data_IF_096557509394
#
_entry.id   IF_096557509394
#
_cell.length_a   1.000
_cell.length_b   1.000
_cell.length_c   1.000
_cell.angle_alpha   90.00
_cell.angle_beta   90.00
_cell.angle_gamma   90.00
#
_symmetry.space_group_name_H-M   'P 1'
#
loop_
_entity.id
_entity.type
_entity.pdbx_description
1 polymer ?
#
# COMPACT_ATOMS: atom_id res chain seq x y z
N UNK A 1 -21.50 3.94 -22.71
CA UNK A 1 -20.39 3.19 -23.18
C UNK A 1 -19.62 3.49 -22.15
N UNK A 2 -19.48 2.52 -20.84
CA UNK A 2 -18.49 2.89 -19.86
C UNK A 2 -17.10 2.47 -20.84
N UNK A 3 -15.82 3.37 -20.89
CA UNK A 3 -14.90 3.19 -21.29
C UNK A 3 -14.21 2.36 -19.90
N UNK A 4 -14.23 1.46 -20.29
CA UNK A 4 -13.48 0.29 -19.19
C UNK A 4 -11.90 0.85 -19.62
N UNK A 5 -11.38 1.35 -18.23
CA UNK A 5 -9.98 1.94 -18.46
C UNK A 5 -8.99 0.59 -18.57
N UNK A 6 -8.25 0.49 -19.21
CA UNK A 6 -7.10 -0.56 -19.49
C UNK A 6 -6.75 -0.96 -18.55
N UNK A 7 -6.16 -1.94 -18.41
CA UNK A 7 -5.90 -2.54 -17.40
C UNK A 7 -4.19 -1.99 -17.23
N UNK A 8 -3.52 -1.50 -16.14
CA UNK A 8 -2.69 -0.75 -16.29
C UNK A 8 -1.68 -1.76 -16.33
N UNK A 9 -0.15 -2.13 -17.43
CA UNK A 9 0.30 -2.95 -16.94
C UNK A 9 1.03 -3.02 -15.08
N UNK A 10 0.81 -3.97 -14.47
CA UNK A 10 0.55 -4.30 -13.24
C UNK A 10 2.78 -4.20 -13.19
N UNK A 11 3.06 -3.26 -12.64
CA UNK A 11 4.86 -2.59 -12.28
C UNK A 11 5.19 -4.11 -11.97
N UNK A 12 6.47 -3.97 -11.43
CA UNK A 12 7.65 -5.10 -10.70
C UNK A 12 6.74 -5.90 -9.38
N UNK A 13 6.51 -7.30 -9.15
CA UNK A 13 5.82 -7.68 -7.73
C UNK A 13 6.09 -7.21 -6.79
N UNK A 14 6.07 -6.76 -5.61
CA UNK A 14 6.58 -6.64 -4.36
C UNK A 14 6.73 -7.83 -3.72
N UNK A 15 6.32 -8.98 -3.92
CA UNK A 15 6.45 -10.39 -3.40
C UNK A 15 5.38 -10.25 -2.35
N UNK A 16 4.56 -9.28 -2.23
CA UNK A 16 3.46 -9.21 -1.10
C UNK A 16 2.47 -9.46 -2.02
N UNK A 17 1.27 -10.08 -1.04
CA UNK A 17 -0.28 -10.36 -0.85
C UNK A 17 -0.88 -9.25 -0.57
N UNK A 18 -2.07 -9.47 -0.98
CA UNK A 18 -3.43 -8.18 -0.05
C UNK A 18 -4.09 -8.97 0.99
N UNK A 19 -4.77 -9.02 1.68
CA UNK A 19 -5.84 -9.79 2.76
C UNK A 19 -6.41 -11.13 1.78
N UNK A 20 -6.72 -10.74 0.53
CA UNK A 20 -7.55 -11.77 0.18
C UNK A 20 -6.35 -13.01 -0.85
N UNK A 21 -4.83 -12.62 -0.67
CA UNK A 21 -4.14 -13.17 -1.46
C UNK A 21 -3.93 -12.78 -2.81
N UNK A 22 -4.32 -11.37 -3.14
CA UNK A 22 -4.10 -11.01 -4.61
C UNK A 22 -2.67 -10.63 -4.12
N UNK A 23 -1.74 -10.77 -5.59
CA UNK A 23 -0.37 -9.95 -4.98
C UNK A 23 -0.24 -8.72 -5.55
N UNK A 24 0.31 -8.14 -4.52
CA UNK A 24 0.48 -6.53 -4.57
C UNK A 24 1.84 -6.38 -5.90
N UNK A 25 1.70 -5.30 -6.65
CA UNK A 25 2.27 -4.91 -7.49
C UNK A 25 2.80 -3.32 -7.20
N UNK A 26 4.16 -2.85 -7.89
CA UNK A 26 4.23 -1.81 -8.05
C UNK A 26 3.33 -0.56 -8.55
N UNK A 27 2.76 0.23 -8.36
CA UNK A 27 2.21 0.95 -9.22
C UNK A 27 0.72 1.15 -8.28
N UNK A 28 0.43 -0.20 -7.90
CA UNK A 28 -1.05 -0.21 -7.68
C UNK A 28 -1.35 0.99 -6.46
N UNK A 29 -2.22 0.62 -6.20
CA UNK A 29 -3.41 1.39 -5.39
C UNK A 29 -3.93 0.46 -4.41
N UNK A 30 -3.44 0.62 -2.40
CA UNK A 30 -4.16 -0.33 -1.91
C UNK A 30 -4.82 0.66 -0.78
N UNK A 31 -6.16 -0.08 -0.01
CA UNK A 31 -6.41 0.70 1.09
C UNK A 31 -6.01 -0.07 2.54
N UNK A 32 -5.84 1.37 3.16
CA UNK A 32 -5.92 0.64 4.75
C UNK A 32 -6.80 1.45 5.55
N UNK A 33 -7.10 0.75 6.76
CA UNK A 33 -7.84 1.01 7.26
C UNK A 33 -7.87 2.74 7.95
N UNK A 34 -8.06 3.71 8.55
CA UNK A 34 -7.81 4.55 9.45
C UNK A 34 -7.99 4.20 10.74
N UNK A 35 -6.74 4.31 11.11
CA UNK A 35 -6.53 4.01 13.43
C UNK A 35 -7.00 5.34 13.73
N UNK A 36 -6.28 6.48 13.26
CA UNK A 36 -6.00 7.89 13.79
C UNK A 36 -6.86 8.55 13.22
N UNK A 37 -7.67 9.75 14.41
CA UNK A 37 -8.46 10.69 13.27
C UNK A 37 -9.20 9.93 12.20
N UNK A 38 -10.25 9.46 12.67
CA UNK A 38 -11.31 9.00 11.68
C UNK A 38 -12.69 10.12 11.47
N UNK A 39 -12.28 10.77 11.58
CA UNK A 39 -13.39 11.90 11.75
C UNK A 39 -13.04 12.90 10.69
N UNK A 40 -11.31 13.03 10.35
CA UNK A 40 -10.55 13.68 9.49
C UNK A 40 -10.58 13.19 8.24
N UNK A 41 -10.37 11.66 8.19
CA UNK A 41 -9.62 10.61 6.85
C UNK A 41 -11.29 10.08 6.90
N UNK A 42 -11.96 9.89 7.41
CA UNK A 42 -13.34 8.52 7.00
C UNK A 42 -12.19 7.18 7.66
N UNK A 43 -13.19 5.91 6.94
CA UNK A 43 -12.66 4.65 7.40
C UNK A 43 -11.55 4.16 7.04
N UNK A 44 -11.21 4.61 5.90
CA UNK A 44 -9.92 4.44 5.41
C UNK A 44 -8.82 4.95 4.33
N UNK A 45 -7.79 4.81 4.30
CA UNK A 45 -6.71 5.84 3.47
C UNK A 45 -6.26 5.18 1.82
N UNK A 46 -6.56 5.88 1.12
CA UNK A 46 -6.08 4.82 -0.62
C UNK A 46 -4.44 5.25 -0.42
N UNK A 47 -3.29 4.41 -0.39
CA UNK A 47 -2.03 4.57 -0.57
C UNK A 47 -1.68 4.13 -2.15
N UNK A 48 -0.70 4.67 -2.94
CA UNK A 48 0.21 4.30 -3.90
C UNK A 48 0.98 3.27 -3.78
N UNK A 49 1.86 2.63 -4.10
CA UNK A 49 2.55 1.12 -3.97
C UNK A 49 4.39 1.94 -4.73
N UNK A 50 5.24 2.39 -4.51
CA UNK A 50 6.69 2.46 -4.87
C UNK A 50 7.32 1.73 -4.65
N UNK A 51 8.69 1.88 -5.09
CA UNK A 51 9.87 1.24 -4.49
C UNK A 51 10.98 2.39 -4.22
N UNK A 52 11.50 1.75 -3.22
CA UNK A 52 12.25 3.18 -2.52
C UNK A 52 13.64 2.13 -2.21
N UNK A 53 14.56 1.43 -3.59
CA UNK A 53 16.01 1.11 -3.81
C UNK A 53 15.14 -0.28 -3.44
N UNK A 54 15.30 -1.34 -2.86
CA UNK A 54 14.47 -2.87 -2.88
C UNK A 54 13.31 -2.82 -1.80
N UNK A 55 13.22 -1.89 -1.26
CA UNK A 55 11.55 -1.37 -0.16
C UNK A 55 10.48 -1.18 -0.95
N UNK A 56 9.76 -1.30 -0.78
CA UNK A 56 8.43 -1.15 -1.17
C UNK A 56 8.00 -0.55 0.03
N UNK A 57 7.08 0.31 -0.77
CA UNK A 57 6.70 2.06 0.50
C UNK A 57 5.10 2.03 -0.34
N UNK A 58 4.20 2.60 0.84
CA UNK A 58 3.18 3.39 0.68
C UNK A 58 3.06 5.03 0.56
N UNK A 59 2.75 5.48 -0.67
CA UNK A 59 3.07 6.85 -0.52
C UNK A 59 1.56 7.30 -0.66
N UNK A 60 0.99 8.15 0.04
CA UNK A 60 -0.42 8.63 0.34
C UNK A 60 -1.12 9.04 -0.35
N UNK A 61 -2.34 8.80 -0.96
CA UNK A 61 -2.59 9.57 -2.57
C UNK A 61 -3.64 11.05 -1.69
N UNK A 62 -4.70 10.24 -1.01
CA UNK A 62 -5.56 10.20 -0.22
C UNK A 62 -7.02 9.57 0.64
N UNK A 63 -7.65 10.41 1.43
CA UNK A 63 -8.01 9.92 2.44
C UNK A 63 -9.62 9.49 1.60
N UNK A 64 -10.82 8.70 2.47
CA UNK A 64 -12.50 8.29 2.16
C UNK A 64 -12.78 9.89 2.01
N UNK A 65 -12.31 10.59 3.12
CA UNK A 65 -13.05 12.07 2.91
C UNK A 65 -12.14 13.24 1.86
N UNK A 66 -11.43 12.57 1.18
CA UNK A 66 -10.76 13.34 0.48
C UNK A 66 -9.11 13.84 0.62
N UNK A 67 -8.59 14.51 -0.15
CA UNK A 67 -6.88 14.90 0.30
C UNK A 67 -7.02 15.85 1.59
N UNK A 68 -6.84 14.86 2.82
CA UNK A 68 -6.77 15.46 3.87
C UNK A 68 -5.14 15.37 4.45
N UNK A 69 -4.00 15.16 3.63
CA UNK A 69 -2.51 15.98 4.04
C UNK A 69 -2.14 16.05 2.75
N UNK A 70 -1.42 16.62 2.46
CA UNK A 70 -0.70 17.20 1.30
C UNK A 70 -0.11 15.77 0.42
N UNK A 71 -0.32 15.77 -0.75
CA UNK A 71 0.18 15.10 -1.43
C UNK A 71 1.46 14.56 -1.69
N UNK A 72 2.16 13.07 -0.81
CA UNK A 72 3.31 12.71 -0.80
C UNK A 72 3.94 13.06 0.52
N UNK A 73 2.96 13.71 1.46
CA UNK A 73 3.41 14.21 2.85
C UNK A 73 3.49 12.84 3.48
N UNK A 74 3.20 11.96 3.59
CA UNK A 74 2.77 10.30 4.16
C UNK A 74 3.05 9.28 3.28
N UNK A 75 4.39 8.97 3.69
CA UNK A 75 5.01 7.50 3.22
C UNK A 75 5.59 6.66 4.41
N UNK A 76 5.03 5.60 4.15
CA UNK A 76 5.64 4.37 5.10
C UNK A 76 5.81 2.94 4.26
N UNK A 77 6.52 2.28 5.58
CA UNK A 77 6.61 0.97 4.84
C UNK A 77 5.59 0.16 3.68
N UNK A 78 5.15 -0.40 2.98
CA UNK A 78 3.96 -1.42 2.44
C UNK A 78 3.60 -2.06 3.62
N UNK A 79 4.69 -2.27 4.80
CA UNK A 79 4.38 -3.04 5.82
C UNK A 79 4.94 -2.49 6.96
N UNK A 80 3.78 -2.12 8.17
CA UNK A 80 4.92 -1.61 9.56
C UNK A 80 5.50 -2.90 10.00
N UNK A 81 4.92 -4.38 10.00
CA UNK A 81 5.58 -5.29 10.43
C UNK A 81 6.97 -5.80 9.76
N UNK A 82 7.56 -5.07 9.19
CA UNK A 82 9.12 -4.42 8.68
C UNK A 82 9.45 -4.09 10.34
N UNK A 83 9.61 -4.85 11.09
CA UNK A 83 10.23 -4.94 12.20
C UNK A 83 11.94 -4.44 11.82
N UNK A 84 12.09 -3.01 11.64
CA UNK A 84 13.50 -2.41 11.00
C UNK A 84 14.22 -3.13 11.43
N UNK A 85 14.26 -4.09 12.64
CA UNK A 85 15.36 -4.75 12.96
C UNK A 85 15.48 -5.76 11.96
N UNK A 86 14.70 -6.78 11.85
CA UNK A 86 14.87 -7.91 10.95
C UNK A 86 14.79 -7.35 9.81
N UNK A 87 14.37 -6.03 9.09
CA UNK A 87 14.73 -5.79 7.76
C UNK A 87 16.22 -5.96 7.49
N UNK A 88 16.91 -4.64 8.81
CA UNK A 88 18.46 -5.11 8.54
C UNK A 88 19.39 -6.30 7.93
N UNK A 89 18.50 -6.76 9.02
CA UNK A 89 19.46 -8.48 8.93
C UNK A 89 18.42 -9.42 8.05
N UNK A 90 17.73 -9.18 7.12
CA UNK A 90 17.18 -10.25 6.34
C UNK A 90 18.41 -10.37 4.79
N UNK A 91 18.46 -11.66 4.70
CA UNK A 91 19.19 -12.02 4.18
C UNK A 91 18.32 -12.00 2.44
N UNK A 92 16.96 -12.30 2.65
CA UNK A 92 16.18 -12.39 1.63
C UNK A 92 14.66 -11.88 2.38
N UNK A 93 14.03 -11.41 1.00
CA UNK A 93 12.90 -10.83 1.52
C UNK A 93 12.15 -11.71 1.60
N UNK A 94 11.76 -12.67 1.59
CA UNK A 94 10.48 -13.78 2.29
C UNK A 94 10.76 -13.36 3.63
N UNK A 95 11.97 -13.81 3.91
CA UNK A 95 11.75 -14.03 5.32
C UNK A 95 10.92 -12.80 6.00
N UNK A 96 11.29 -11.38 5.82
CA UNK A 96 10.66 -10.37 6.63
C UNK A 96 8.61 -10.10 6.13
N UNK A 97 8.39 -11.48 4.99
CA UNK A 97 7.29 -11.10 4.47
C UNK A 97 6.36 -10.47 5.67
N UNK A 98 5.80 -9.55 5.41
CA UNK A 98 4.26 -9.07 6.13
C UNK A 98 3.25 -10.64 6.32
N UNK A 99 2.62 -10.69 7.04
CA UNK A 99 1.60 -11.46 6.97
C UNK A 99 0.46 -10.56 7.39
N UNK A 100 0.73 -9.71 7.41
CA UNK A 100 -0.91 -8.32 7.76
C UNK A 100 -1.82 -8.20 6.63
N UNK A 101 -3.04 -8.41 7.35
CA UNK A 101 -4.62 -8.74 6.77
C UNK A 101 -5.50 -8.00 6.40
N UNK A 102 -4.73 -6.70 7.16
CA UNK A 102 -5.19 -5.17 6.87
C UNK A 102 -5.20 -4.03 5.72
N UNK A 103 -4.53 -4.88 4.56
CA UNK A 103 -3.96 -4.08 3.59
C UNK A 103 -5.08 -5.03 2.01
N UNK A 104 -5.72 -4.30 1.38
CA UNK A 104 -6.73 -4.51 0.40
C UNK A 104 -6.07 -3.65 -1.05
N UNK A 105 -6.20 -4.50 -1.91
CA UNK A 105 -6.12 -3.45 -3.51
C UNK A 105 -7.28 -3.06 -3.35
N UNK A 106 -7.39 -1.93 -3.86
CA UNK A 106 -7.97 -0.40 -4.29
C UNK A 106 -8.49 -0.71 -6.10
N UNK A 107 -9.39 -1.27 -6.45
CA UNK A 107 -9.65 -1.15 -8.12
C UNK A 107 -10.48 0.16 -8.36
N UNK A 108 -10.71 1.42 -7.50
CA UNK A 108 -11.45 2.48 -7.67
C UNK A 108 -12.65 2.16 -6.80
N UNK A 109 -13.70 2.94 -7.66
CA UNK A 109 -15.05 3.31 -7.25
C UNK A 109 -16.14 2.79 -8.80
#
# INVERSE_FOLDING_TARGET
>A
MAIKADPKPAGPPTGLCDINGKHIHVGDLVKLNTVFNPEVHGDYSIYRIEMRGMVPVMIYQRSQKGQALPKGYNGTLLSSYYDLKMLLFATHLSDVRPKDRNIQLYEGE
#
